data_IF_251268279250
#
_entry.id   IF_251268279250
#
_cell.length_a   1.000
_cell.length_b   1.000
_cell.length_c   1.000
_cell.angle_alpha   90.00
_cell.angle_beta   90.00
_cell.angle_gamma   90.00
#
_symmetry.space_group_name_H-M   'P 1'
#
loop_
_entity.id
_entity.type
_entity.pdbx_description
1 polymer ?
#
# COMPACT_ATOMS: atom_id res chain seq x y z
N UNK A 1 5.25 11.11 -5.85
CA UNK A 1 5.26 10.07 -6.99
C UNK A 1 5.60 10.53 -8.30
N UNK A 2 6.27 11.93 -8.25
CA UNK A 2 6.91 12.53 -9.44
C UNK A 2 8.17 11.22 -10.09
N UNK A 3 8.82 11.02 -9.17
CA UNK A 3 10.14 10.34 -9.79
C UNK A 3 10.31 8.81 -10.47
N UNK A 4 9.08 8.71 -10.79
CA UNK A 4 8.72 8.08 -11.55
C UNK A 4 9.02 6.19 -11.17
N UNK A 5 9.50 5.97 -10.15
CA UNK A 5 9.60 3.92 -9.45
C UNK A 5 7.98 3.47 -9.73
N UNK A 6 7.08 4.04 -9.89
CA UNK A 6 5.90 2.70 -9.79
C UNK A 6 5.25 3.41 -11.12
N UNK A 7 4.83 1.92 -12.02
CA UNK A 7 4.30 2.08 -13.86
C UNK A 7 3.24 2.63 -13.67
N UNK A 8 2.89 3.40 -14.16
CA UNK A 8 1.34 4.09 -14.16
C UNK A 8 -0.09 3.24 -14.65
N UNK A 9 0.24 2.03 -15.29
CA UNK A 9 -0.77 1.36 -15.83
C UNK A 9 -1.09 0.26 -14.64
N UNK A 10 0.21 0.46 -13.63
CA UNK A 10 0.00 -1.17 -12.72
C UNK A 10 -0.04 -0.09 -11.20
N UNK A 11 1.29 -0.16 -10.58
CA UNK A 11 1.89 -0.08 -9.44
C UNK A 11 1.24 1.21 -8.89
N UNK A 12 1.36 2.64 -9.55
CA UNK A 12 1.33 3.81 -9.54
C UNK A 12 -0.23 4.17 -8.97
N UNK A 13 -1.53 3.40 -9.39
CA UNK A 13 -3.28 3.80 -8.94
C UNK A 13 -2.86 2.99 -7.58
N UNK A 14 -2.05 1.89 -7.45
CA UNK A 14 -2.23 1.19 -6.05
C UNK A 14 -1.72 1.87 -4.95
N UNK A 15 -0.51 2.24 -5.20
CA UNK A 15 0.71 3.32 -3.83
C UNK A 15 -0.43 4.76 -4.06
N UNK A 16 -0.80 5.14 -4.94
CA UNK A 16 -1.71 6.58 -4.92
C UNK A 16 -2.56 6.25 -3.71
N UNK A 17 -3.62 5.56 -4.27
CA UNK A 17 -4.89 5.01 -3.77
C UNK A 17 -4.97 4.58 -2.10
N UNK A 18 -3.45 3.84 -1.70
CA UNK A 18 -3.00 3.25 -0.65
C UNK A 18 -2.25 3.98 0.51
N UNK A 19 -2.13 5.25 -0.32
CA UNK A 19 -1.36 6.74 0.41
C UNK A 19 -3.00 7.10 0.80
N UNK A 20 -3.72 7.36 -0.27
CA UNK A 20 -4.54 8.37 0.21
C UNK A 20 -5.59 7.82 1.38
N UNK A 21 -5.61 6.43 1.11
CA UNK A 21 -6.40 5.94 1.86
C UNK A 21 -5.83 6.18 3.75
N UNK A 22 -4.70 5.55 3.72
CA UNK A 22 -3.60 6.13 4.95
C UNK A 22 -3.56 7.41 5.62
N UNK A 23 -3.81 8.22 4.87
CA UNK A 23 -4.17 9.40 5.17
C UNK A 23 -5.14 10.15 5.50
N UNK A 24 -6.61 9.55 5.26
CA UNK A 24 -7.52 9.65 4.91
C UNK A 24 -8.76 9.63 6.67
N UNK A 25 -7.23 8.99 7.44
CA UNK A 25 -7.45 9.04 9.18
C UNK A 25 -6.67 8.36 10.34
N UNK A 26 -6.58 9.16 11.52
CA UNK A 26 -5.56 8.68 12.42
C UNK A 26 -5.93 6.53 12.33
N UNK A 27 -4.40 6.36 12.59
CA UNK A 27 -4.64 4.63 12.53
C UNK A 27 -4.86 3.99 11.47
N UNK A 28 -5.50 4.36 10.41
CA UNK A 28 -5.10 4.11 9.26
C UNK A 28 -4.05 3.35 8.42
N UNK A 29 -3.91 1.89 7.81
CA UNK A 29 -3.22 1.49 7.22
C UNK A 29 -3.49 0.58 5.84
N UNK A 30 -3.21 0.58 4.85
CA UNK A 30 -2.80 -0.31 3.90
C UNK A 30 -2.01 -1.21 3.66
N UNK A 31 -2.40 -1.94 2.55
CA UNK A 31 -1.14 -3.40 2.45
C UNK A 31 -1.55 -3.27 0.99
N UNK A 32 -0.47 -3.51 0.25
CA UNK A 32 -0.40 -3.98 -0.86
C UNK A 32 0.92 -5.63 -1.01
N UNK A 33 -0.45 -6.42 -1.21
CA UNK A 33 0.80 -7.58 -1.10
C UNK A 33 -0.08 -8.63 -2.54
N UNK A 34 0.68 -10.06 -2.41
CA UNK A 34 -0.30 -10.84 -3.49
C UNK A 34 -1.42 -11.88 -2.89
N UNK A 35 -2.17 -11.81 -3.18
CA UNK A 35 -3.33 -12.53 -2.88
C UNK A 35 -2.93 -14.21 -2.26
N UNK A 36 -1.98 -14.61 -2.42
CA UNK A 36 -1.99 -15.68 -1.58
C UNK A 36 -1.06 -15.68 -0.72
N UNK A 37 -0.72 -14.35 -0.31
CA UNK A 37 -0.02 -14.05 0.70
C UNK A 37 -0.71 -13.18 1.33
N UNK A 38 -2.20 -12.99 1.69
CA UNK A 38 -3.15 -12.36 2.25
C UNK A 38 -3.24 -12.39 3.73
N UNK A 39 -2.83 -13.61 4.01
CA UNK A 39 -2.61 -14.06 5.84
C UNK A 39 -1.60 -13.45 6.15
N UNK A 40 -0.40 -13.81 5.74
CA UNK A 40 1.22 -13.22 6.19
C UNK A 40 1.04 -11.75 5.92
N UNK A 41 0.33 -11.13 5.01
CA UNK A 41 0.68 -9.63 4.91
C UNK A 41 -0.35 -9.05 5.80
N UNK A 42 -1.52 -9.47 6.08
CA UNK A 42 -1.95 -8.67 7.24
C UNK A 42 -1.50 -9.12 8.84
N UNK A 43 -0.72 -10.02 8.77
CA UNK A 43 0.22 -10.60 10.00
C UNK A 43 1.56 -9.66 9.88
N UNK A 44 1.45 -8.96 8.65
CA UNK A 44 2.76 -7.65 9.02
C UNK A 44 4.25 -9.11 8.64
N UNK A 45 4.32 -9.88 8.08
CA UNK A 45 5.44 -10.96 7.70
C UNK A 45 5.85 -10.90 6.30
N UNK A 46 5.07 -10.02 5.14
CA UNK A 46 5.26 -9.73 4.36
C UNK A 46 4.32 -8.43 3.37
N UNK A 47 5.05 -7.93 2.23
CA UNK A 47 4.20 -7.15 1.69
C UNK A 47 4.47 -5.67 1.99
N UNK A 48 3.93 -4.96 1.39
CA UNK A 48 3.96 -3.33 1.45
C UNK A 48 3.25 -2.57 2.35
N UNK A 49 3.72 -2.39 3.61
CA UNK A 49 2.24 -1.73 4.56
C UNK A 49 2.65 -0.21 4.35
N UNK A 50 1.46 0.50 4.09
CA UNK A 50 1.54 1.88 3.98
C UNK A 50 1.10 2.62 5.10
N UNK A 51 1.41 3.80 6.47
CA UNK A 51 1.20 4.07 7.32
C UNK A 51 1.35 5.59 6.82
N UNK A 52 0.25 6.43 7.47
CA UNK A 52 0.73 7.58 7.90
C UNK A 52 1.56 7.90 8.93
N UNK A 53 2.61 8.83 9.27
CA UNK A 53 3.65 9.58 10.21
C UNK A 53 2.95 10.18 11.07
#
# INVERSE_FOLDING_TARGET
MEEGHFAPGSMLPKVQAAVEFAESGEGRTALITLLQKAKDGVNGTTGTRIIKK
#
